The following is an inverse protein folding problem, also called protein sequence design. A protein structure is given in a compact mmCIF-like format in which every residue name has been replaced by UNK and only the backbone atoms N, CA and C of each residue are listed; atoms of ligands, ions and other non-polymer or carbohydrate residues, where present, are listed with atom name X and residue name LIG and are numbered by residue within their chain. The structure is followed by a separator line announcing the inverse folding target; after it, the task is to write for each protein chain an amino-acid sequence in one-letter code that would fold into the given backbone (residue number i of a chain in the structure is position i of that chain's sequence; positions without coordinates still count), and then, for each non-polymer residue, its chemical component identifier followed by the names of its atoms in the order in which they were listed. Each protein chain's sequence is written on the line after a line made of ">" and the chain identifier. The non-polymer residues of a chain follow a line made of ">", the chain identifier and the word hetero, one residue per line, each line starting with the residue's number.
data_IF_643878594946
#
_entry.id   IF_643878594946
#
_cell.length_a   1.000
_cell.length_b   1.000
_cell.length_c   1.000
_cell.angle_alpha   90.00
_cell.angle_beta   90.00
_cell.angle_gamma   90.00
#
_symmetry.space_group_name_H-M   'P 1'
#
loop_
_entity.id
_entity.type
_entity.pdbx_description
1 polymer ?
#
# COMPACT_ATOMS: atom_id res chain seq x y z
N UNK A 1 -9.45 12.41 -22.52
CA UNK A 1 -8.12 13.17 -23.04
C UNK A 1 -6.95 13.29 -21.99
N UNK A 2 -6.97 13.25 -20.67
CA UNK A 2 -6.34 13.26 -19.56
C UNK A 2 -5.81 11.65 -19.57
N UNK A 3 -5.77 10.61 -19.66
CA UNK A 3 -5.25 9.42 -19.27
C UNK A 3 -3.62 9.51 -19.82
N UNK A 4 -3.34 9.62 -20.82
CA UNK A 4 -1.80 10.07 -21.01
C UNK A 4 -1.33 11.09 -20.40
N UNK A 5 -1.44 11.83 -19.58
CA UNK A 5 -0.90 12.94 -18.65
C UNK A 5 -0.54 12.73 -17.59
N UNK A 6 -1.71 11.94 -16.65
CA UNK A 6 -1.59 10.77 -15.39
C UNK A 6 -1.02 9.86 -15.60
N UNK A 7 0.05 9.38 -14.39
CA UNK A 7 -0.35 7.58 -14.37
C UNK A 7 -0.64 6.82 -12.79
N UNK A 8 -2.01 6.15 -13.36
CA UNK A 8 -1.90 5.44 -11.56
C UNK A 8 -1.09 4.51 -11.43
N UNK A 9 -0.64 4.97 -9.54
CA UNK A 9 0.26 3.54 -9.67
C UNK A 9 0.01 4.11 -8.15
N UNK A 10 0.38 2.32 -7.27
CA UNK A 10 0.37 1.99 -6.04
C UNK A 10 -1.72 2.07 -5.82
N UNK A 11 -2.12 1.02 -6.34
CA UNK A 11 -3.34 1.16 -6.28
C UNK A 11 -3.93 0.19 -5.20
N UNK A 12 -4.56 0.71 -4.09
CA UNK A 12 -5.26 0.28 -2.69
C UNK A 12 -6.53 0.14 -2.98
N UNK A 13 -7.29 -0.62 -2.45
CA UNK A 13 -8.69 -1.51 -2.53
C UNK A 13 -8.85 -1.68 -1.11
N UNK A 14 -10.17 -0.61 -0.74
CA UNK A 14 -10.64 -1.28 0.48
C UNK A 14 -12.46 -1.29 0.40
N UNK A 15 -13.19 -2.74 1.10
CA UNK A 15 -14.44 -2.63 0.83
C UNK A 15 -15.17 -2.24 2.49
N UNK A 16 -16.41 -1.12 2.58
CA UNK A 16 -17.02 -0.50 3.42
C UNK A 16 -17.16 -1.77 4.82
N UNK A 17 -17.15 -1.34 5.41
CA UNK A 17 -18.04 -2.36 6.84
C UNK A 17 -19.13 -2.76 6.83
N UNK A 18 -20.05 -2.01 6.04
CA UNK A 18 -21.02 -2.78 5.35
C UNK A 18 -21.11 -3.92 4.36
N UNK A 19 -20.05 -3.63 3.59
CA UNK A 19 -19.65 -4.68 2.74
C UNK A 19 -20.42 -4.53 1.32
N UNK A 20 -20.90 -3.16 1.20
CA UNK A 20 -21.79 -2.80 -0.17
C UNK A 20 -21.34 -1.92 -1.06
N UNK A 21 -19.98 -1.62 -0.45
CA UNK A 21 -19.07 -0.51 -1.40
C UNK A 21 -17.75 -0.55 -1.43
N UNK A 22 -17.00 -0.72 -2.37
CA UNK A 22 -15.92 -0.48 -2.60
C UNK A 22 -15.04 1.04 -2.90
N UNK A 23 -13.76 1.25 -2.01
CA UNK A 23 -13.09 2.31 -3.03
C UNK A 23 -11.70 1.76 -3.44
N UNK A 24 -11.43 2.62 -4.12
CA UNK A 24 -9.93 2.18 -4.96
C UNK A 24 -9.65 3.51 -4.77
N UNK A 25 -7.93 4.17 -4.30
CA UNK A 25 -7.38 5.03 -3.94
C UNK A 25 -6.29 4.76 -4.50
N UNK A 26 -5.84 5.72 -4.99
CA UNK A 26 -3.66 5.48 -5.88
C UNK A 26 -3.20 6.67 -6.08
N UNK A 27 -2.03 6.98 -6.07
CA UNK A 27 -1.04 7.79 -6.28
C UNK A 27 -1.06 8.21 -7.59
N UNK A 28 -1.13 9.30 -8.30
CA UNK A 28 -1.01 10.13 -9.38
C UNK A 28 0.62 10.88 -9.23
N UNK A 29 1.07 10.09 -10.05
CA UNK A 29 2.46 9.73 -10.41
C UNK A 29 2.65 9.66 -12.15
N UNK A 30 3.40 10.40 -12.85
CA UNK A 30 3.66 10.10 -14.25
C UNK A 30 5.20 10.29 -14.59
N UNK A 31 5.89 8.84 -14.12
CA UNK A 31 7.24 9.02 -14.45
C UNK A 31 7.89 9.11 -15.57
N UNK A 32 7.28 8.28 -16.26
CA UNK A 32 7.91 7.71 -17.90
C UNK A 32 7.73 9.07 -18.70
N UNK A 33 8.89 8.88 -19.20
CA UNK A 33 9.20 10.16 -20.39
C UNK A 33 9.76 11.02 -19.63
N UNK A 34 10.22 11.18 -18.34
CA UNK A 34 10.96 12.49 -18.06
C UNK A 34 12.01 11.76 -17.05
N UNK A 35 11.30 10.87 -16.25
CA UNK A 35 12.82 9.96 -15.27
C UNK A 35 13.40 11.25 -14.03
N UNK A 36 12.41 12.60 -14.41
CA UNK A 36 12.77 13.73 -12.67
C UNK A 36 11.94 12.71 -11.75
N UNK A 37 12.81 12.13 -10.67
CA UNK A 37 12.30 11.75 -9.44
C UNK A 37 12.41 13.11 -8.44
N UNK A 38 13.53 13.77 -9.06
CA UNK A 38 13.71 15.11 -7.98
C UNK A 38 12.45 15.70 -7.79
N UNK A 39 12.03 16.32 -9.11
CA UNK A 39 10.79 16.97 -9.27
C UNK A 39 9.46 16.20 -8.81
N UNK A 40 9.52 14.71 -9.10
CA UNK A 40 8.31 14.30 -8.84
C UNK A 40 7.77 14.30 -7.30
N UNK A 41 9.54 14.65 -6.37
CA UNK A 41 9.04 14.52 -4.75
C UNK A 41 8.99 15.73 -4.77
N UNK A 42 9.30 17.16 -5.19
CA UNK A 42 9.28 18.12 -4.25
C UNK A 42 8.48 19.10 -5.18
N UNK A 43 7.74 19.05 -6.61
CA UNK A 43 6.72 19.20 -7.00
C UNK A 43 5.55 18.50 -8.01
N UNK A 44 5.49 17.95 -7.13
CA UNK A 44 4.46 16.59 -7.75
C UNK A 44 2.72 16.84 -7.10
N UNK A 45 2.00 16.06 -7.14
CA UNK A 45 0.92 16.07 -6.92
C UNK A 45 0.45 15.78 -5.68
N UNK A 46 -0.51 16.61 -5.03
CA UNK A 46 -1.06 16.60 -3.82
C UNK A 46 -2.13 16.16 -3.36
N UNK A 47 -2.58 15.65 -3.96
CA UNK A 47 -4.36 14.71 -4.45
C UNK A 47 -3.88 13.29 -4.28
N UNK A 48 -4.83 12.42 -3.93
CA UNK A 48 -5.47 11.02 -3.78
C UNK A 48 -6.13 11.27 -5.32
N UNK A 49 -6.10 10.00 -6.17
CA UNK A 49 -6.78 9.54 -6.98
C UNK A 49 -7.93 8.47 -6.66
N UNK A 50 -9.28 8.63 -6.62
CA UNK A 50 -10.44 7.93 -5.65
C UNK A 50 -11.58 7.23 -7.09
N UNK A 51 -11.68 6.20 -6.83
CA UNK A 51 -12.97 5.76 -7.28
C UNK A 51 -13.88 5.04 -6.47
N UNK A 52 -15.18 4.83 -6.52
CA UNK A 52 -16.42 4.17 -6.25
C UNK A 52 -16.54 3.07 -6.88
N UNK A 53 -16.79 1.93 -6.59
CA UNK A 53 -17.84 0.90 -6.85
C UNK A 53 -18.76 -0.58 -6.20
N UNK A 54 -19.66 -0.33 -6.51
CA UNK A 54 -20.52 -1.38 -5.32
C UNK A 54 -20.29 -3.19 -5.31
N UNK A 55 -19.85 -3.14 -7.10
CA UNK A 55 -19.62 -4.53 -7.31
C UNK A 55 -18.22 -5.13 -8.27
N UNK A 56 -17.29 -3.95 -8.07
CA UNK A 56 -16.01 -4.15 -8.40
C UNK A 56 -15.84 -3.96 -9.76
N UNK A 57 -17.21 -3.77 -10.96
CA UNK A 57 -16.95 -4.02 -12.21
C UNK A 57 -17.40 -2.85 -12.59
N UNK A 58 -18.08 -2.14 -12.06
CA UNK A 58 -18.75 -1.39 -12.42
C UNK A 58 -17.67 0.39 -11.17
N UNK A 59 -16.88 0.81 -12.42
CA UNK A 59 -16.72 1.91 -11.10
C UNK A 59 -17.10 3.65 -11.10
N UNK A 60 -17.14 4.36 -10.26
CA UNK A 60 -17.48 5.63 -10.59
C UNK A 60 -16.26 6.34 -12.04
N UNK A 61 -16.52 7.84 -12.15
CA UNK A 61 -15.23 8.28 -12.65
C UNK A 61 -14.76 8.90 -11.72
N UNK A 62 -12.93 8.98 -12.34
CA UNK A 62 -12.44 9.72 -10.91
C UNK A 62 -12.38 10.41 -10.48
N UNK A 63 -12.60 10.77 -9.55
CA UNK A 63 -11.72 11.97 -8.54
C UNK A 63 -10.57 12.41 -8.36
N UNK A 64 -9.75 13.42 -8.32
CA UNK A 64 -8.62 13.90 -7.23
C UNK A 64 -9.50 15.07 -6.51
N UNK A 65 -8.70 14.48 -4.94
CA UNK A 65 -8.85 14.31 -4.07
C UNK A 65 -7.80 15.18 -2.79
N UNK A 66 -7.58 16.56 -3.15
CA UNK A 66 -6.50 17.06 -2.47
C UNK A 66 -5.86 17.08 -0.91
N UNK A 67 -5.13 16.17 -0.44
CA UNK A 67 -5.39 15.71 0.84
C UNK A 67 -3.70 15.99 1.61
N UNK A 68 -3.06 16.89 0.41
CA UNK A 68 -1.71 17.34 1.12
C UNK A 68 -1.00 18.84 1.15
N UNK A 69 -2.17 19.46 0.64
CA UNK A 69 -1.75 20.86 -0.05
C UNK A 69 -1.14 21.77 1.74
N UNK A 70 -2.17 21.32 3.30
CA UNK A 70 -1.92 22.40 3.52
C UNK A 70 -0.27 21.97 4.76
N UNK A 71 -0.07 20.99 4.08
CA UNK A 71 1.79 20.44 4.38
C UNK A 71 2.55 21.06 3.64
N UNK A 72 2.12 22.00 2.39
CA UNK A 72 3.12 22.01 1.46
C UNK A 72 4.22 20.80 0.94
N UNK A 73 3.35 19.75 0.65
CA UNK A 73 3.84 18.66 0.58
C UNK A 73 4.32 18.46 -1.27
N UNK A 74 5.83 18.07 -1.32
CA UNK A 74 6.20 17.58 -2.60
C UNK A 74 5.62 16.48 -3.64
N UNK A 75 5.09 15.26 -2.61
CA UNK A 75 3.97 14.60 -3.30
C UNK A 75 2.81 13.71 -2.32
N UNK A 76 2.89 12.79 -3.14
CA UNK A 76 1.09 12.28 -1.77
C UNK A 76 1.33 10.37 -2.65
N UNK A 77 2.22 9.85 -1.77
CA UNK A 77 2.23 8.61 -2.64
C UNK A 77 2.12 7.21 -1.66
N UNK A 78 1.69 6.49 -2.51
CA UNK A 78 1.49 4.98 -1.73
C UNK A 78 0.25 5.18 -1.07
N UNK A 79 -0.69 5.55 -0.97
CA UNK A 79 -2.01 5.74 -0.45
C UNK A 79 -2.44 4.16 -0.09
N UNK A 80 -3.00 3.95 1.29
CA UNK A 80 -3.59 2.65 1.71
C UNK A 80 -4.64 3.96 3.00
N UNK A 81 -5.01 2.52 3.37
CA UNK A 81 -6.99 3.02 4.17
C UNK A 81 -7.11 1.35 4.97
N UNK A 82 -7.40 2.18 6.64
CA UNK A 82 -7.68 1.23 7.40
C UNK A 82 -8.98 1.80 8.40
N UNK A 83 -10.08 1.19 8.12
CA UNK A 83 -10.96 1.29 8.42
C UNK A 83 -10.87 1.69 10.47
N UNK A 84 -11.28 2.39 11.14
CA UNK A 84 -11.37 2.46 12.40
C UNK A 84 -12.73 2.12 13.20
N UNK A 85 -12.93 1.07 13.68
CA UNK A 85 -14.64 0.65 14.33
C UNK A 85 -14.77 1.64 15.27
N UNK A 86 -13.82 2.06 16.16
CA UNK A 86 -13.87 2.98 17.31
C UNK A 86 -14.41 4.54 16.86
N UNK A 87 -14.07 4.71 15.84
CA UNK A 87 -14.14 6.19 15.53
C UNK A 87 -15.50 6.07 14.21
N UNK A 88 -15.93 4.64 13.23
CA UNK A 88 -16.12 4.75 12.44
C UNK A 88 -15.85 5.68 11.20
N UNK A 89 -14.44 5.85 11.33
CA UNK A 89 -13.91 6.47 10.47
C UNK A 89 -12.52 6.02 8.92
N UNK A 90 -12.23 6.45 8.22
CA UNK A 90 -11.10 5.20 7.42
C UNK A 90 -10.01 6.28 8.22
N UNK A 91 -8.91 5.82 8.35
CA UNK A 91 -7.36 6.55 8.12
C UNK A 91 -6.72 5.80 7.23
N UNK A 92 -6.91 6.99 6.49
CA UNK A 92 -5.57 7.24 4.97
C UNK A 92 -4.29 7.76 5.36
N UNK A 93 -3.44 6.86 4.79
CA UNK A 93 -2.24 6.84 5.15
C UNK A 93 -1.08 7.61 3.79
N UNK A 94 -0.37 8.01 3.92
CA UNK A 94 0.59 8.33 2.33
C UNK A 94 1.77 8.98 2.88
N UNK A 95 2.77 8.74 2.08
CA UNK A 95 4.66 8.94 2.16
C UNK A 95 4.22 10.35 1.32
N UNK A 96 4.62 11.35 1.88
CA UNK A 96 4.90 12.71 1.42
C UNK A 96 6.52 13.11 1.80
N UNK A 97 6.91 13.82 0.87
CA UNK A 97 8.47 14.89 1.20
C UNK A 97 7.15 16.28 1.43
N UNK A 98 7.67 17.42 2.72
CA UNK A 98 7.22 18.88 2.77
C UNK A 98 8.49 19.65 2.78
N UNK A 99 7.71 21.06 2.70
CA UNK A 99 8.82 21.75 2.73
C UNK A 99 9.04 22.46 3.73
N UNK A 100 8.84 22.00 5.12
CA UNK A 100 9.10 21.77 6.59
C UNK A 100 10.51 21.40 6.95
N UNK A 101 10.99 20.62 5.58
CA UNK A 101 12.49 19.70 6.05
C UNK A 101 13.18 20.41 4.85
N UNK A 102 12.57 21.22 3.97
CA UNK A 102 13.22 21.18 2.80
C UNK A 102 13.21 20.38 1.54
N UNK A 103 11.94 19.57 1.54
CA UNK A 103 11.71 18.14 1.03
C UNK A 103 12.78 17.01 1.45
N UNK A 104 13.59 17.28 2.63
CA UNK A 104 14.63 16.19 2.71
C UNK A 104 14.12 14.30 2.58
N UNK A 105 13.37 14.17 3.52
CA UNK A 105 12.84 13.38 3.88
C UNK A 105 11.17 12.68 3.53
N UNK A 106 10.62 11.72 3.48
CA UNK A 106 9.67 11.41 3.02
C UNK A 106 9.21 10.71 4.83
N UNK A 107 7.98 10.82 5.15
CA UNK A 107 7.34 11.00 6.46
C UNK A 107 5.84 10.16 6.06
N UNK A 108 5.66 9.57 6.33
CA UNK A 108 4.14 8.83 6.51
C UNK A 108 3.01 9.57 7.22
N UNK A 109 1.98 10.38 6.12
CA UNK A 109 1.02 11.18 7.04
C UNK A 109 0.16 10.73 7.46
N UNK A 110 -1.35 10.93 8.15
CA UNK A 110 -2.24 10.39 7.66
C UNK A 110 -3.56 11.49 7.73
N UNK A 111 -4.57 11.56 7.20
CA UNK A 111 -6.19 11.89 7.51
C UNK A 111 -7.03 11.07 7.56
N UNK A 112 -8.22 11.67 7.85
CA UNK A 112 -9.20 10.30 8.61
C UNK A 112 -10.52 11.03 7.26
N UNK A 113 -11.22 10.45 7.23
CA UNK A 113 -12.30 10.15 6.32
C UNK A 113 -13.57 9.10 6.25
N UNK A 114 -14.74 10.00 5.91
CA UNK A 114 -16.18 8.94 6.18
C UNK A 114 -16.61 8.30 4.72
N UNK A 115 -15.63 8.92 3.71
CA UNK A 115 -16.50 8.48 2.74
C UNK A 115 -15.19 8.98 1.81
N UNK A 116 -14.24 9.29 1.80
CA UNK A 116 -13.30 9.68 0.15
C UNK A 116 -13.97 11.28 -0.37
N UNK A 117 -14.75 11.98 0.27
CA UNK A 117 -15.17 13.11 -0.46
C UNK A 117 -13.92 13.97 0.58
N UNK A 118 -13.91 14.02 1.83
CA UNK A 118 -13.50 15.06 2.52
C UNK A 118 -12.61 14.54 3.44
N UNK A 119 -11.69 14.93 3.74
CA UNK A 119 -10.68 14.89 4.62
C UNK A 119 -9.94 15.75 5.79
N UNK A 120 -10.00 15.10 6.56
CA UNK A 120 -9.26 15.95 7.92
C UNK A 120 -7.84 16.34 7.61
N UNK A 121 -7.18 17.78 8.49
CA UNK A 121 -5.92 17.97 8.29
C UNK A 121 -4.99 16.84 8.20
N UNK A 122 -4.03 16.71 7.30
CA UNK A 122 -2.81 15.65 7.77
C UNK A 122 -2.27 15.78 8.77
N UNK A 123 -1.90 14.57 9.35
CA UNK A 123 -1.25 14.44 10.64
C UNK A 123 0.26 13.77 10.18
N UNK A 124 1.34 13.60 11.32
CA UNK A 124 2.81 12.79 10.90
C UNK A 124 1.82 11.30 11.64
N UNK A 125 1.77 10.03 10.94
CA UNK A 125 1.61 8.68 11.18
C UNK A 125 2.89 7.90 11.60
N UNK A 126 3.79 8.09 10.89
CA UNK A 126 5.64 7.23 10.75
C UNK A 126 6.45 8.46 10.66
N UNK A 127 7.43 8.70 11.28
CA UNK A 127 8.01 9.74 11.61
C UNK A 127 9.67 8.96 11.52
N UNK A 128 10.53 8.84 11.01
CA UNK A 128 11.65 8.25 11.62
C UNK A 128 13.05 8.85 11.33
N UNK A 129 14.08 8.30 11.52
CA UNK A 129 15.57 8.87 11.50
C UNK A 129 15.88 8.92 9.78
N UNK A 130 15.37 7.93 9.03
CA UNK A 130 15.58 7.82 7.50
C UNK A 130 13.66 8.23 7.00
N UNK A 131 14.21 7.92 5.93
CA UNK A 131 12.82 7.94 4.79
C UNK A 131 11.94 6.91 5.32
N UNK A 132 10.94 7.03 5.31
CA UNK A 132 9.51 6.09 5.19
C UNK A 132 8.58 6.42 4.22
N UNK A 133 8.29 4.91 3.75
CA UNK A 133 7.13 5.04 2.96
C UNK A 133 6.28 3.36 2.63
N UNK A 134 5.63 3.46 1.28
CA UNK A 134 4.61 2.50 1.46
C UNK A 134 4.52 2.16 2.77
N UNK A 135 3.48 1.62 3.20
CA UNK A 135 2.98 1.11 4.29
C UNK A 135 1.59 0.84 4.10
N UNK A 136 1.33 -0.38 4.92
CA UNK A 136 0.23 -1.23 5.24
C UNK A 136 0.67 -1.67 6.39
N UNK A 137 -1.25 -2.01 7.06
CA UNK A 137 -2.07 -2.14 7.83
C UNK A 137 -2.74 -3.08 7.70
N UNK A 138 -2.52 -3.94 8.71
CA UNK A 138 -3.46 -5.14 8.80
C UNK A 138 -3.90 -5.58 10.88
N UNK A 139 -5.30 -6.19 10.93
CA UNK A 139 -5.45 -5.83 12.15
C UNK A 139 -5.10 -7.42 12.42
N UNK A 140 -4.85 -7.83 13.32
CA UNK A 140 -4.89 -9.88 14.26
C UNK A 140 -5.78 -9.82 14.80
N UNK A 141 -7.47 -10.36 14.89
CA UNK A 141 -8.12 -10.58 15.91
C UNK A 141 -7.91 -11.17 16.82
N UNK A 142 -6.99 -12.56 16.71
CA UNK A 142 -6.37 -13.62 17.82
C UNK A 142 -5.68 -13.02 19.18
N UNK A 143 -5.04 -11.63 18.52
CA UNK A 143 -4.05 -11.03 19.21
C UNK A 143 -4.90 -9.42 19.68
N UNK A 144 -5.42 -9.04 19.58
CA UNK A 144 -6.07 -7.68 19.48
C UNK A 144 -5.05 -6.61 18.88
N UNK A 145 -4.71 -6.58 17.39
CA UNK A 145 -3.13 -6.33 18.04
C UNK A 145 -3.28 -5.97 15.89
N UNK A 146 -2.60 -4.47 15.67
CA UNK A 146 -2.25 -3.94 14.73
C UNK A 146 -1.39 -4.24 14.38
N UNK A 147 -0.44 -4.75 13.40
CA UNK A 147 0.59 -4.27 12.80
C UNK A 147 0.85 -3.63 11.36
N UNK A 148 1.61 -3.14 11.91
CA UNK A 148 2.25 -2.10 10.34
C UNK A 148 3.53 -2.27 9.91
N UNK A 149 3.71 -2.49 8.38
CA UNK A 149 4.50 -2.60 7.71
C UNK A 149 5.17 -1.88 6.94
N UNK A 150 6.18 -1.37 6.86
CA UNK A 150 6.80 -0.31 6.44
C UNK A 150 8.23 0.02 5.44
N UNK A 151 8.44 0.40 4.40
CA UNK A 151 9.57 0.12 3.68
C UNK A 151 10.86 1.41 4.29
N UNK A 152 11.75 1.23 5.01
CA UNK A 152 13.03 1.65 4.74
C UNK A 152 13.24 2.81 3.66
N UNK A 153 12.99 3.67 3.28
CA UNK A 153 13.72 3.86 2.01
C UNK A 153 14.59 4.95 2.15
N UNK A 154 15.29 5.12 3.20
CA UNK A 154 16.33 5.84 3.58
C UNK A 154 18.08 4.82 2.98
N UNK A 155 19.08 5.51 2.88
CA UNK A 155 20.56 5.65 2.71
C UNK A 155 20.92 4.70 3.95
N UNK A 156 20.52 4.70 5.17
CA UNK A 156 20.97 3.73 5.92
C UNK A 156 20.09 3.39 6.57
N UNK A 157 20.42 2.22 7.52
CA UNK A 157 19.71 1.49 8.79
C UNK A 157 18.94 2.51 9.37
N UNK A 158 17.54 2.21 9.85
CA UNK A 158 16.65 3.54 10.31
C UNK A 158 16.85 2.97 12.38
N UNK A 159 16.84 3.50 13.18
CA UNK A 159 16.68 3.71 14.34
C UNK A 159 15.83 2.48 14.97
N UNK A 160 15.07 1.82 14.07
CA UNK A 160 14.32 0.26 14.53
C UNK A 160 15.16 -0.71 14.36
N UNK A 161 16.44 -0.50 13.50
CA UNK A 161 17.33 -1.68 13.19
C UNK A 161 17.36 -1.94 11.55
N UNK A 162 15.95 -1.53 11.20
CA UNK A 162 15.72 -2.27 9.50
C UNK A 162 16.78 -1.29 8.93
N UNK A 163 17.08 -2.52 7.82
CA UNK A 163 18.43 -1.80 6.67
C UNK A 163 17.56 -1.05 5.76
N UNK A 164 18.28 -0.35 4.84
CA UNK A 164 17.81 0.66 4.00
C UNK A 164 17.79 -0.81 3.04
N UNK A 165 16.41 0.34 2.36
CA UNK A 165 15.48 -0.97 1.54
C UNK A 165 15.12 -1.89 1.96
N UNK A 166 14.71 -2.16 3.06
CA UNK A 166 13.91 -3.28 3.73
C UNK A 166 12.77 -2.58 4.15
N UNK A 167 11.47 -4.02 4.67
CA UNK A 167 10.54 -3.62 5.53
C UNK A 167 10.94 -3.77 6.85
N UNK A 168 10.01 -3.02 7.77
CA UNK A 168 10.06 -2.87 9.24
C UNK A 168 8.82 -3.02 9.86
N UNK A 169 8.67 -3.50 11.10
CA UNK A 169 7.28 -4.04 11.59
C UNK A 169 6.76 -3.15 12.73
N UNK A 170 5.97 -2.80 13.01
CA UNK A 170 5.48 -2.11 14.30
C UNK A 170 4.28 -2.24 14.89
N UNK A 171 3.89 -2.65 15.71
CA UNK A 171 2.18 -2.79 16.53
C UNK A 171 1.69 -2.05 17.49
N UNK A 172 0.36 -2.26 17.30
CA UNK A 172 -0.53 -1.30 18.37
C UNK A 172 -1.82 -2.01 18.79
N UNK A 173 -2.12 -1.38 19.91
CA UNK A 173 -3.84 -1.84 20.08
C UNK A 173 -4.78 -0.86 19.34
N UNK A 174 -4.35 0.56 19.07
CA UNK A 174 -5.15 1.73 18.04
C UNK A 174 -4.39 2.16 17.22
N UNK A 175 -5.25 2.11 15.85
CA UNK A 175 -4.56 2.43 15.11
C UNK A 175 -3.48 3.78 15.08
N UNK A 176 -4.53 4.78 15.91
CA UNK A 176 -3.74 5.97 16.48
C UNK A 176 -2.98 6.23 17.63
N UNK A 177 -2.80 5.27 17.96
CA UNK A 177 -2.10 4.79 19.42
C UNK A 177 -0.35 4.89 19.40
N UNK A 178 0.00 4.30 20.40
CA UNK A 178 1.59 4.11 20.30
C UNK A 178 1.88 2.82 19.36
N UNK A 179 2.79 3.17 18.90
CA UNK A 179 3.35 1.85 18.08
C UNK A 179 4.94 1.45 19.07
N UNK A 180 4.86 -0.05 18.70
CA UNK A 180 6.04 -0.45 19.30
C UNK A 180 6.36 -0.95 18.47
N UNK A 181 8.20 -1.32 18.01
CA UNK A 181 8.89 -2.00 16.91
C UNK A 181 8.42 -3.82 17.19
N UNK A 182 8.71 -4.13 16.05
CA UNK A 182 8.71 -5.87 16.31
C UNK A 182 10.34 -6.62 14.97
N UNK A 183 10.95 -6.80 16.04
CA UNK A 183 11.97 -6.82 15.37
C UNK A 183 11.57 -8.35 14.51
N UNK A 184 12.59 -8.21 12.98
CA UNK A 184 12.24 -8.70 11.65
C UNK A 184 13.52 -9.17 11.01
N UNK A 185 14.85 -10.43 11.95
CA UNK A 185 15.74 -10.81 10.86
C UNK A 185 15.46 -10.91 9.62
N UNK A 186 14.54 -12.03 8.98
CA UNK A 186 14.26 -12.19 7.74
C UNK A 186 13.66 -11.08 7.11
N UNK A 187 12.48 -9.43 7.48
CA UNK A 187 12.51 -8.88 6.86
C UNK A 187 14.16 -8.28 5.99
N UNK A 188 14.76 -7.97 7.46
CA UNK A 188 16.13 -7.28 7.04
C UNK A 188 17.15 -7.90 6.00
N UNK A 189 17.03 -9.45 5.90
CA UNK A 189 17.62 -10.34 4.95
C UNK A 189 16.93 -9.98 3.57
N UNK A 190 15.92 -9.38 3.48
CA UNK A 190 15.07 -9.28 2.22
C UNK A 190 15.12 -7.12 1.73
N UNK A 191 16.65 -7.46 1.16
CA UNK A 191 16.39 -6.13 0.89
C UNK A 191 16.05 -5.29 -0.80
N UNK A 192 15.96 -4.45 -1.01
CA UNK A 192 15.84 -3.64 -2.13
C UNK A 192 14.22 -4.54 -2.81
N UNK A 193 13.49 -4.60 -1.53
CA UNK A 193 11.76 -4.24 -1.64
C UNK A 193 11.41 -3.00 -1.52
N UNK A 194 10.07 -3.09 -2.19
CA UNK A 194 8.99 -2.08 -1.69
C UNK A 194 7.59 -2.53 -1.91
N UNK A 195 6.62 -1.67 -1.55
CA UNK A 195 5.00 -2.06 -1.95
C UNK A 195 4.49 -3.59 -0.95
N UNK A 196 4.91 -3.03 0.50
CA UNK A 196 4.10 -4.16 1.23
C UNK A 196 2.87 -4.50 1.59
N UNK A 197 2.21 -5.27 1.31
CA UNK A 197 0.75 -5.68 1.48
C UNK A 197 0.94 -6.68 2.24
N UNK A 198 0.07 -7.08 3.12
CA UNK A 198 0.00 -8.29 3.75
C UNK A 198 -2.05 -8.71 3.81
N UNK A 199 -1.99 -10.39 3.75
CA UNK A 199 -3.07 -10.25 3.96
C UNK A 199 -3.27 -12.05 4.86
N UNK A 200 -4.64 -12.11 5.33
CA UNK A 200 -4.44 -13.51 6.05
C UNK A 200 -4.96 -14.56 4.98
N UNK A 201 -4.71 -15.56 4.68
CA UNK A 201 -5.10 -16.71 3.95
C UNK A 201 -6.56 -17.09 4.35
N UNK A 202 -7.70 -17.45 3.51
CA UNK A 202 -8.85 -18.39 4.17
C UNK A 202 -8.48 -19.31 4.76
N UNK A 203 -9.64 -19.63 5.57
CA UNK A 203 -9.63 -20.97 6.72
C UNK A 203 -9.68 -22.10 5.87
N UNK A 204 -10.39 -22.31 4.65
CA UNK A 204 -10.31 -23.28 3.64
C UNK A 204 -8.94 -23.56 2.67
N UNK A 205 -8.16 -22.45 2.43
CA UNK A 205 -7.06 -22.61 2.12
C UNK A 205 -5.64 -22.78 2.96
N UNK A 206 -5.79 -22.75 4.04
CA UNK A 206 -4.37 -22.99 4.73
C UNK A 206 -4.85 -23.75 6.03
N UNK A 207 -4.35 -24.59 6.65
CA UNK A 207 -4.30 -25.61 7.76
C UNK A 207 -4.32 -24.54 8.85
N UNK A 208 -3.90 -23.36 9.37
CA UNK A 208 -2.81 -22.68 10.41
C UNK A 208 -2.69 -21.34 9.69
N UNK A 209 -3.90 -20.92 10.20
CA UNK A 209 -4.47 -19.13 10.41
C UNK A 209 -2.59 -18.51 9.41
N UNK A 210 -2.44 -18.75 8.44
CA UNK A 210 -1.33 -17.97 7.48
C UNK A 210 -1.80 -17.07 7.38
N UNK A 211 -0.57 -16.19 7.58
CA UNK A 211 -0.56 -14.67 7.22
C UNK A 211 0.27 -14.83 5.75
N UNK A 212 0.27 -14.04 4.58
CA UNK A 212 1.18 -14.11 3.50
C UNK A 212 1.51 -12.25 3.33
N UNK A 213 2.71 -11.67 3.36
CA UNK A 213 3.36 -10.75 3.41
C UNK A 213 3.71 -10.58 1.68
N UNK A 214 3.24 -9.88 0.92
CA UNK A 214 4.00 -9.49 -0.69
C UNK A 214 4.83 -8.78 -0.62
N UNK A 215 6.08 -8.83 -1.14
CA UNK A 215 7.00 -7.29 -1.32
C UNK A 215 7.45 -7.13 -2.40
N UNK A 216 7.59 -6.23 -2.88
CA UNK A 216 7.63 -5.73 -4.40
C UNK A 216 9.43 -5.58 -4.88
N UNK A 217 9.87 -6.70 -5.26
CA UNK A 217 11.57 -6.65 -5.29
C UNK A 217 11.34 -5.63 -7.05
N UNK A 218 11.57 -3.98 -6.27
CA UNK A 218 11.45 -3.06 -7.69
C UNK A 218 12.18 -3.08 -8.93
N UNK A 219 13.64 -3.75 -8.45
CA UNK A 219 14.64 -3.78 -9.34
C UNK A 219 14.76 -4.94 -10.08
N UNK A 220 13.84 -5.97 -9.68
CA UNK A 220 13.99 -7.49 -10.56
C UNK A 220 12.49 -8.21 -10.58
N UNK A 221 12.15 -9.19 -10.03
CA UNK A 221 10.63 -10.36 -9.90
C UNK A 221 9.74 -9.33 -9.90
N UNK A 222 9.64 -8.28 -9.50
CA UNK A 222 8.19 -8.28 -8.94
C UNK A 222 7.92 -8.58 -7.63
N UNK A 223 6.67 -8.93 -7.48
CA UNK A 223 6.06 -9.08 -6.20
C UNK A 223 6.44 -11.10 -5.97
N UNK A 224 6.48 -10.95 -4.80
CA UNK A 224 7.00 -12.52 -4.35
C UNK A 224 6.61 -12.49 -2.95
N UNK A 225 5.69 -13.55 -2.55
CA UNK A 225 5.10 -13.95 -0.78
C UNK A 225 6.54 -14.17 0.08
N UNK A 226 6.07 -13.84 1.28
CA UNK A 226 6.44 -14.13 2.45
C UNK A 226 5.96 -14.65 3.41
N UNK A 227 5.70 -15.71 4.08
CA UNK A 227 4.68 -16.05 4.85
C UNK A 227 4.70 -16.42 6.45
N UNK A 228 4.04 -16.33 7.13
CA UNK A 228 3.88 -16.67 8.57
C UNK A 228 2.75 -17.22 9.17
N UNK A 229 2.79 -17.93 10.74
CA UNK A 229 1.77 -17.96 11.09
C UNK A 229 1.70 -17.25 12.56
N UNK A 230 2.81 -16.56 12.43
CA UNK A 230 2.50 -15.63 13.59
C UNK A 230 3.50 -14.30 13.58
N UNK A 231 2.58 -13.87 13.81
CA UNK A 231 3.10 -12.08 13.20
C UNK A 231 3.69 -11.07 14.75
N UNK A 232 3.72 -11.97 15.68
CA UNK A 232 4.17 -11.43 17.17
C UNK A 232 5.52 -11.60 16.53
N UNK A 233 6.33 -12.88 16.03
CA UNK A 233 7.55 -13.12 16.19
C UNK A 233 8.40 -12.19 15.08
N UNK A 234 7.66 -11.62 14.06
CA UNK A 234 8.24 -10.57 13.15
C UNK A 234 8.72 -11.33 11.91
N UNK A 235 8.92 -12.77 12.04
CA UNK A 235 9.39 -13.55 11.32
C UNK A 235 8.70 -14.50 10.21
N UNK A 236 9.59 -14.19 8.93
CA UNK A 236 8.56 -14.72 8.11
C UNK A 236 9.67 -15.29 7.25
N UNK A 237 8.86 -16.74 5.92
CA UNK A 237 10.35 -17.51 5.34
C UNK A 237 9.49 -17.41 3.61
N UNK A 238 10.40 -17.29 3.36
CA UNK A 238 9.84 -17.44 1.51
C UNK A 238 9.43 -19.20 1.09
N UNK A 239 8.20 -19.18 0.37
CA UNK A 239 8.42 -20.11 0.16
C UNK A 239 8.93 -21.05 -0.98
N UNK A 240 8.91 -21.90 -1.91
CA UNK A 240 9.83 -22.02 -3.14
C UNK A 240 8.93 -21.69 -4.17
N UNK A 241 9.44 -21.42 -5.17
CA UNK A 241 8.50 -20.76 -6.24
C UNK A 241 7.91 -21.28 -7.14
N UNK A 242 8.36 -22.78 -6.72
CA UNK A 242 7.28 -23.95 -7.49
C UNK A 242 6.04 -24.21 -6.65
N UNK A 243 5.91 -23.86 -5.24
CA UNK A 243 4.48 -23.73 -4.89
C UNK A 243 3.59 -22.86 -5.13
N UNK A 244 3.97 -21.25 -5.72
CA UNK A 244 2.87 -20.61 -6.09
C UNK A 244 2.95 -20.15 -7.15
N UNK A 245 2.08 -19.43 -7.53
CA UNK A 245 2.01 -18.84 -9.14
C UNK A 245 1.61 -17.21 -8.44
N UNK A 246 2.75 -16.41 -9.28
CA UNK A 246 2.23 -14.68 -8.91
C UNK A 246 2.09 -14.66 -10.50
N UNK A 247 1.01 -13.47 -10.53
CA UNK A 247 1.08 -12.70 -12.15
C UNK A 247 2.26 -12.37 -12.62
N UNK A 248 2.57 -12.30 -13.46
CA UNK A 248 3.94 -11.81 -14.18
C UNK A 248 3.83 -10.39 -14.14
N UNK A 249 5.13 -9.21 -13.56
CA UNK A 249 5.15 -8.07 -13.73
C UNK A 249 3.97 -7.60 -12.13
N UNK A 250 3.58 -8.53 -11.66
CA UNK A 250 2.59 -8.01 -10.31
C UNK A 250 3.81 -6.49 -9.71
N UNK A 251 3.37 -5.34 -9.36
CA UNK A 251 3.64 -4.37 -9.00
C UNK A 251 3.18 -4.17 -7.57
N UNK A 252 3.32 -3.21 -6.86
CA UNK A 252 2.79 -2.70 -5.50
C UNK A 252 1.12 -2.40 -5.84
N UNK A 253 0.44 -3.29 -4.97
CA UNK A 253 -1.31 -3.39 -5.00
C UNK A 253 -1.62 -3.87 -3.86
N UNK A 254 -2.96 -4.16 -3.84
CA UNK A 254 -3.35 -4.81 -2.75
C UNK A 254 -4.27 -6.27 -3.20
N UNK A 255 -4.04 -6.75 -2.15
CA UNK A 255 -5.18 -8.06 -2.70
C UNK A 255 -6.61 -7.68 -1.43
N UNK A 256 -7.64 -8.30 -1.99
CA UNK A 256 -8.74 -8.18 -0.91
C UNK A 256 -9.54 -9.47 -1.03
N UNK A 257 -10.33 -9.45 0.10
CA UNK A 257 -11.52 -10.66 -0.21
C UNK A 257 -12.61 -10.57 -0.84
N UNK A 258 -12.99 -11.20 -1.50
CA UNK A 258 -14.35 -11.15 -2.37
C UNK A 258 -15.12 -12.54 -2.33
N UNK A 259 -16.25 -12.24 -3.03
CA UNK A 259 -17.64 -13.23 -2.64
C UNK A 259 -17.23 -14.53 -4.17
N UNK A 260 -17.95 -15.05 -4.12
CA UNK A 260 -17.55 -15.77 -5.56
C UNK A 260 -18.74 -15.41 -6.48
N UNK A 261 -19.50 -14.44 -5.59
CA UNK A 261 -20.32 -13.69 -6.98
C UNK A 261 -19.55 -12.54 -7.46
N UNK A 262 -18.73 -11.92 -6.76
CA UNK A 262 -17.81 -10.68 -7.17
C UNK A 262 -16.70 -11.56 -7.92
N UNK A 263 -16.19 -12.59 -8.00
CA UNK A 263 -15.74 -13.02 -8.64
C UNK A 263 -16.06 -13.24 -9.98
N UNK A 264 -16.94 -14.30 -10.14
CA UNK A 264 -17.65 -14.44 -11.40
C UNK A 264 -17.86 -13.43 -11.99
N UNK A 265 -18.39 -12.30 -11.47
CA UNK A 265 -18.84 -11.13 -11.96
C UNK A 265 -17.34 -9.93 -12.59
N UNK A 266 -16.68 -10.12 -11.81
CA UNK A 266 -15.29 -10.00 -12.32
C UNK A 266 -14.27 -10.39 -13.85
N UNK A 267 -14.32 -11.94 -13.28
CA UNK A 267 -13.60 -12.61 -14.17
C UNK A 267 -14.74 -12.48 -15.45
N UNK A 268 -15.99 -12.45 -15.54
CA UNK A 268 -16.95 -12.16 -16.88
C UNK A 268 -16.60 -10.95 -17.83
N UNK A 269 -16.43 -9.91 -17.07
CA UNK A 269 -16.13 -8.83 -17.12
C UNK A 269 -14.85 -8.62 -17.69
N UNK A 270 -13.49 -9.02 -16.97
CA UNK A 270 -12.37 -9.12 -17.11
C UNK A 270 -11.30 -9.94 -17.51
N UNK A 271 -11.69 -11.06 -17.63
CA UNK A 271 -11.18 -12.14 -17.14
C UNK A 271 -10.71 -12.37 -19.02
N UNK A 272 -10.92 -12.53 -19.64
CA UNK A 272 -10.59 -12.53 -21.22
C UNK A 272 -9.38 -11.33 -21.67
N UNK A 273 -9.04 -10.61 -20.58
CA UNK A 273 -8.23 -9.21 -20.79
C UNK A 273 -6.86 -10.29 -20.84
N UNK A 274 -6.50 -10.63 -22.13
CA UNK A 274 -5.03 -11.62 -21.87
C UNK A 274 -4.04 -10.08 -22.30
N UNK A 275 -3.14 -10.49 -21.74
CA UNK A 275 -1.75 -10.00 -21.46
C UNK A 275 -1.30 -9.37 -22.41
N UNK A 276 -1.95 -10.00 -23.86
CA UNK A 276 -1.75 -10.12 -25.21
C UNK A 276 -1.22 -8.03 -25.49
N UNK A 277 -1.81 -7.07 -24.54
CA UNK A 277 -1.41 -5.84 -25.36
C UNK A 277 -0.52 -4.95 -23.90
N UNK A 278 0.10 -5.59 -23.47
CA UNK A 278 1.15 -5.29 -22.61
C UNK A 278 2.73 -5.31 -23.43
N UNK A 279 3.02 -6.19 -24.28
CA UNK A 279 4.53 -6.29 -24.92
C UNK A 279 4.62 -5.10 -25.54
N UNK A 280 3.27 -4.54 -26.62
CA UNK A 280 3.56 -3.27 -27.40
C UNK A 280 3.81 -2.11 -27.23
N UNK A 281 3.29 -1.77 -25.66
CA UNK A 281 3.32 -0.49 -25.09
C UNK A 281 4.69 -0.02 -24.70
N UNK A 282 5.71 -1.01 -24.21
CA UNK A 282 7.05 -0.85 -23.45
C UNK A 282 8.05 -0.58 -24.41
N UNK A 283 7.53 -0.77 -26.07
CA UNK A 283 8.70 -0.34 -26.99
C UNK A 283 8.76 1.27 -27.62
N UNK A 284 7.75 1.71 -27.51
CA UNK A 284 7.69 3.17 -28.21
C UNK A 284 7.45 4.11 -27.29
#
# INVERSE_FOLDING_TARGET
>A
SDVYKRQVRDPFLIRSPEGDKFYMIATDLKIYGNNDWGAAQRAGSQSLMVWESNDLVNWSDMRMVEVSASIDAGCTWAPEATYDPITGEYIVYWASKTSADNYGKQIVYYAKTRDFYSFTEPKKFIEKNESSIDTTVIYNDKEDMYYRYTKNEGGNTNELGAKTKSIFIEKSRTLLGEWTPVGSESLNANQWVEGPTIFKFNADDSENDQWCLLVDNFGGIGYYPLLTNDLASGEFTRPDDSTHLMPSRARHGTPIRITREEYDAVMAKWGDVAPENAEEEQLK
#
